data_IF_735203084853
#
_entry.id   IF_735203084853
#
_cell.length_a   1.000
_cell.length_b   1.000
_cell.length_c   1.000
_cell.angle_alpha   90.00
_cell.angle_beta   90.00
_cell.angle_gamma   90.00
#
_symmetry.space_group_name_H-M   'P 1'
#
loop_
_entity.id
_entity.type
_entity.pdbx_description
1 polymer ?
#
# COMPACT_ATOMS: atom_id res chain seq x y z
N UNK A 1 -6.53 4.28 9.49
CA UNK A 1 -5.17 4.28 10.16
C UNK A 1 -4.33 2.66 9.43
N UNK A 2 -5.19 1.16 9.63
CA UNK A 2 -4.61 0.32 9.30
C UNK A 2 -4.16 -0.02 7.91
N UNK A 3 -5.15 0.39 6.56
CA UNK A 3 -5.37 0.85 5.52
C UNK A 3 -3.79 1.62 4.86
N UNK A 4 -3.87 2.93 5.62
CA UNK A 4 -2.54 3.87 5.15
C UNK A 4 -1.21 3.29 5.35
N UNK A 5 -1.25 2.38 6.47
CA UNK A 5 -0.08 1.93 7.29
C UNK A 5 0.47 0.73 6.55
N UNK A 6 -0.63 -0.02 6.37
CA UNK A 6 -0.51 -1.54 5.13
C UNK A 6 0.32 -0.76 3.74
N UNK A 7 -0.43 0.11 3.32
CA UNK A 7 0.45 0.96 1.73
C UNK A 7 1.40 1.40 1.87
N UNK A 8 1.92 1.90 3.29
CA UNK A 8 2.72 2.39 3.13
C UNK A 8 4.42 1.77 3.24
N UNK A 9 3.80 0.14 3.77
CA UNK A 9 5.10 -0.60 4.15
C UNK A 9 4.80 -1.29 2.85
N UNK A 10 3.99 -1.71 1.87
CA UNK A 10 4.43 -2.74 0.86
C UNK A 10 4.69 -1.43 -0.08
N UNK A 11 4.44 -0.12 -0.58
CA UNK A 11 4.97 0.71 -1.75
C UNK A 11 6.69 0.73 -0.81
N UNK A 12 6.78 0.92 0.43
CA UNK A 12 8.43 1.00 0.80
C UNK A 12 9.03 -0.74 -0.12
N UNK A 13 8.77 -1.44 0.55
CA UNK A 13 9.31 -2.88 0.28
C UNK A 13 9.78 -3.16 -1.46
N UNK A 14 8.62 -2.98 -2.19
CA UNK A 14 8.15 -2.93 -3.61
C UNK A 14 9.16 -1.47 -4.24
N UNK A 15 9.24 -0.50 -3.64
CA UNK A 15 10.19 0.61 -4.21
C UNK A 15 11.59 0.54 -3.55
N UNK A 16 11.91 -0.02 -3.07
CA UNK A 16 13.29 -0.36 -2.77
C UNK A 16 13.84 -1.60 -3.35
N UNK A 17 12.86 -2.64 -3.57
CA UNK A 17 13.46 -3.53 -4.22
C UNK A 17 13.53 -3.16 -6.19
N UNK A 18 12.87 -2.38 -6.08
CA UNK A 18 12.97 -1.91 -7.72
C UNK A 18 13.79 -1.28 -8.21
N UNK A 19 14.37 0.18 -6.78
CA UNK A 19 15.58 0.60 -6.89
C UNK A 19 16.45 -0.03 -6.87
N UNK A 20 16.69 -0.93 -5.90
CA UNK A 20 17.89 -1.91 -6.33
C UNK A 20 17.93 -2.92 -6.89
N UNK A 21 17.01 -3.01 -7.94
CA UNK A 21 17.11 -4.32 -9.21
C UNK A 21 17.23 -3.26 -10.34
N UNK A 22 17.02 -2.10 -10.39
CA UNK A 22 17.40 -0.94 -11.39
C UNK A 22 17.49 -1.38 -12.76
N UNK A 23 15.91 -1.88 -13.31
CA UNK A 23 15.53 -2.24 -14.37
C UNK A 23 15.78 -1.26 -15.54
N UNK A 24 16.47 -1.91 -16.47
CA UNK A 24 17.05 -0.90 -17.52
C UNK A 24 17.64 0.53 -17.10
N UNK A 25 17.88 0.31 -15.76
CA UNK A 25 18.95 1.69 -15.30
C UNK A 25 17.75 2.86 -15.23
N UNK A 26 16.81 2.48 -14.70
CA UNK A 26 15.99 4.17 -15.27
C UNK A 26 15.97 4.45 -13.54
N UNK A 27 16.19 3.79 -12.47
CA UNK A 27 15.90 4.54 -11.18
C UNK A 27 17.52 5.13 -10.75
N UNK A 28 18.42 4.79 -10.87
CA UNK A 28 19.93 5.10 -10.91
C UNK A 28 20.73 4.75 -11.61
N UNK A 29 22.20 6.00 -12.12
CA UNK A 29 23.11 5.51 -12.79
C UNK A 29 24.25 5.46 -11.85
N UNK A 30 25.51 5.44 -12.57
CA UNK A 30 26.75 5.52 -11.83
C UNK A 30 26.89 7.08 -11.12
N UNK A 31 26.08 7.77 -11.82
CA UNK A 31 26.22 9.69 -11.32
C UNK A 31 25.10 10.17 -10.15
N UNK A 32 23.84 9.58 -9.99
CA UNK A 32 22.54 10.12 -9.48
C UNK A 32 21.81 8.64 -9.68
N UNK A 33 20.88 8.86 -8.48
CA UNK A 33 19.12 8.49 -8.28
C UNK A 33 18.30 9.52 -9.42
N UNK A 34 17.28 8.86 -9.82
CA UNK A 34 16.34 9.58 -10.08
C UNK A 34 15.08 9.20 -9.42
N UNK A 35 14.95 10.36 -8.72
CA UNK A 35 13.90 10.50 -7.59
C UNK A 35 12.36 10.87 -7.66
N UNK A 36 12.05 10.99 -8.82
CA UNK A 36 11.12 11.35 -10.17
C UNK A 36 10.67 10.01 -9.83
N UNK A 37 11.34 9.35 -10.02
CA UNK A 37 11.07 7.61 -10.93
C UNK A 37 10.73 7.01 -9.58
N UNK A 38 11.32 6.98 -8.52
CA UNK A 38 11.74 6.51 -7.29
C UNK A 38 9.70 7.45 -6.41
N UNK A 39 9.74 8.02 -6.29
CA UNK A 39 8.20 8.70 -6.06
C UNK A 39 7.12 8.32 -6.53
N UNK A 40 7.19 8.40 -8.46
CA UNK A 40 6.26 7.68 -8.95
C UNK A 40 5.83 6.48 -8.41
N UNK A 41 6.94 5.47 -7.93
CA UNK A 41 6.87 3.91 -8.23
C UNK A 41 6.53 3.98 -6.78
N UNK A 42 6.83 4.55 -5.98
CA UNK A 42 5.89 4.55 -4.25
C UNK A 42 4.59 4.51 -4.48
N UNK A 43 3.93 6.03 -5.36
CA UNK A 43 2.73 6.18 -5.19
C UNK A 43 2.38 5.52 -5.67
N UNK A 44 2.47 4.79 -6.74
CA UNK A 44 1.92 4.04 -7.26
C UNK A 44 1.47 2.20 -6.88
N UNK A 45 2.11 2.21 -6.02
CA UNK A 45 1.88 1.02 -4.83
C UNK A 45 1.31 1.52 -3.77
N UNK A 46 1.65 2.96 -3.45
CA UNK A 46 0.37 3.04 -1.89
C UNK A 46 -0.54 3.14 -2.43
N UNK A 47 -1.08 4.25 -3.34
CA UNK A 47 -2.67 4.41 -3.42
C UNK A 47 -3.46 3.21 -3.65
N UNK A 48 -3.58 2.03 -4.89
CA UNK A 48 -3.92 1.37 -4.85
C UNK A 48 -4.25 -0.05 -3.44
N UNK A 49 -3.42 0.06 -2.64
CA UNK A 49 -2.85 -0.88 -1.53
C UNK A 49 -3.80 -0.30 -0.33
N UNK A 50 -3.30 1.28 -0.04
CA UNK A 50 -3.93 1.66 0.77
C UNK A 50 -5.16 1.96 0.43
N UNK A 51 -6.24 2.37 -0.87
CA UNK A 51 -7.34 1.96 -0.64
C UNK A 51 -7.98 0.38 -0.43
N UNK A 52 -7.49 -0.57 -1.37
CA UNK A 52 -7.87 -2.00 -0.86
C UNK A 52 -7.99 -1.92 0.67
N UNK A 53 -6.86 -2.22 1.01
CA UNK A 53 -6.83 -2.45 2.65
C UNK A 53 -7.58 -1.36 3.73
N UNK A 54 -8.04 -0.58 2.73
CA UNK A 54 -9.06 0.10 3.69
C UNK A 54 -10.48 -0.05 3.35
N UNK A 55 -10.96 -0.55 2.40
CA UNK A 55 -12.18 -1.06 2.04
C UNK A 55 -11.82 -2.17 2.38
N UNK A 56 -11.26 -3.24 2.51
CA UNK A 56 -11.40 -4.81 3.49
C UNK A 56 -11.62 -4.62 5.18
N UNK A 57 -11.18 -3.21 5.51
CA UNK A 57 -10.59 -2.79 7.03
C UNK A 57 -12.30 -3.17 6.90
N UNK A 58 -12.93 -1.91 6.28
CA UNK A 58 -14.26 -1.03 6.87
C UNK A 58 -15.27 -1.90 6.65
N UNK A 59 -15.21 -2.60 5.70
CA UNK A 59 -16.25 -4.48 5.47
C UNK A 59 -15.61 -5.28 6.59
N UNK A 60 -15.11 -5.65 6.92
CA UNK A 60 -14.57 -6.77 8.15
C UNK A 60 -15.55 -5.90 9.69
N UNK A 61 -14.97 -4.59 9.78
CA UNK A 61 -15.99 -4.32 10.72
C UNK A 61 -17.30 -4.09 10.36
N UNK A 62 -17.80 -3.88 9.44
CA UNK A 62 -19.35 -3.50 9.09
C UNK A 62 -19.65 -4.85 9.41
N UNK A 63 -19.16 -5.98 8.95
CA UNK A 63 -19.81 -7.28 9.09
C UNK A 63 -20.06 -7.63 10.39
N UNK A 64 -18.97 -7.94 11.31
CA UNK A 64 -18.46 -7.68 12.68
C UNK A 64 -19.23 -7.17 13.46
N UNK A 65 -19.99 -6.30 12.84
CA UNK A 65 -21.11 -4.90 13.84
C UNK A 65 -22.68 -5.59 13.45
N UNK A 66 -22.42 -6.13 11.90
CA UNK A 66 -23.58 -6.63 11.64
C UNK A 66 -24.13 -7.98 12.57
N UNK A 67 -23.02 -8.90 12.29
CA UNK A 67 -23.26 -10.21 13.25
C UNK A 67 -23.77 -9.66 15.22
N UNK A 68 -22.79 -8.99 15.21
CA UNK A 68 -23.24 -8.74 16.62
C UNK A 68 -24.54 -7.76 16.90
N UNK A 69 -24.77 -7.16 16.79
CA UNK A 69 -26.18 -6.52 16.18
C UNK A 69 -27.81 -7.88 16.23
N UNK A 70 -27.39 -8.82 15.22
CA UNK A 70 -28.34 -10.12 15.23
C UNK A 70 -28.07 -10.59 16.19
N UNK A 71 -26.92 -10.81 17.24
CA UNK A 71 -27.16 -11.83 18.28
C UNK A 71 -27.79 -10.68 19.40
N UNK A 72 -27.56 -10.07 19.60
CA UNK A 72 -27.95 -8.81 20.60
C UNK A 72 -29.84 -9.06 20.60
N UNK A 73 -30.25 -9.27 19.82
CA UNK A 73 -31.78 -8.91 19.20
C UNK A 73 -32.73 -10.78 19.98
N UNK A 74 -32.08 -11.60 19.63
CA UNK A 74 -32.07 -12.98 20.33
C UNK A 74 -31.97 -13.27 21.79
#
# INVERSE_FOLDING_TARGET
>A
MAGSLCGVLVSAVMTINDWRLNPGGIFHSQADTNWHIVAETALSWLLPVAAVSTAMVAAIIFLALLVTGQRKQK
#
